data_IF_525608301507
#
_entry.id   IF_525608301507
#
_cell.length_a   1.000
_cell.length_b   1.000
_cell.length_c   1.000
_cell.angle_alpha   90.00
_cell.angle_beta   90.00
_cell.angle_gamma   90.00
#
_symmetry.space_group_name_H-M   'P 1'
#
loop_
_entity.id
_entity.type
_entity.pdbx_description
1 polymer ?
#
# COMPACT_ATOMS: atom_id res chain seq x y z
N UNK A 1 -13.04 -11.56 25.34
CA UNK A 1 -12.75 -11.95 24.00
C UNK A 1 -11.36 -11.27 23.98
N UNK A 2 -10.46 -12.44 23.90
CA UNK A 2 -8.76 -12.47 23.28
C UNK A 2 -8.84 -11.66 22.20
N UNK A 3 -8.10 -10.55 22.03
CA UNK A 3 -6.97 -10.09 21.08
C UNK A 3 -6.27 -11.32 21.02
N UNK A 4 -5.92 -11.80 20.45
CA UNK A 4 -4.78 -12.42 19.56
C UNK A 4 -4.08 -11.20 19.42
N UNK A 5 -3.01 -11.38 20.02
CA UNK A 5 -1.99 -10.21 19.52
C UNK A 5 -1.35 -11.37 18.66
N UNK A 6 -1.71 -10.39 17.33
CA UNK A 6 -0.83 -10.81 16.06
C UNK A 6 0.97 -10.87 16.44
N UNK A 7 1.47 -11.77 16.69
CA UNK A 7 2.85 -11.99 17.00
C UNK A 7 3.16 -11.24 15.52
N UNK A 8 4.04 -10.26 16.02
CA UNK A 8 4.79 -9.43 14.85
C UNK A 8 6.32 -10.47 14.07
N UNK A 9 5.88 -11.27 13.18
CA UNK A 9 6.51 -12.73 12.51
C UNK A 9 8.21 -12.18 12.75
N UNK A 10 8.07 -10.53 12.26
CA UNK A 10 9.47 -10.28 11.90
C UNK A 10 10.54 -9.98 12.79
N UNK A 11 10.32 -10.12 13.82
CA UNK A 11 11.38 -10.02 15.07
C UNK A 11 12.53 -11.16 15.46
N UNK A 12 12.00 -12.29 14.86
CA UNK A 12 12.81 -13.78 14.93
C UNK A 12 12.72 -14.41 13.58
N UNK A 13 13.12 -13.39 12.31
CA UNK A 13 13.36 -14.03 10.70
C UNK A 13 14.43 -13.21 10.13
N UNK A 14 15.54 -13.95 9.62
CA UNK A 14 16.62 -13.62 8.76
C UNK A 14 15.97 -12.89 7.53
N UNK A 15 14.80 -13.13 7.17
CA UNK A 15 14.34 -12.63 5.72
C UNK A 15 12.41 -13.77 5.72
N UNK A 16 11.75 -13.00 4.60
CA UNK A 16 10.71 -13.59 4.16
C UNK A 16 10.68 -13.25 2.55
N UNK A 17 10.45 -14.71 1.60
CA UNK A 17 9.85 -14.30 0.34
C UNK A 17 8.81 -14.14 -0.13
N UNK A 18 8.26 -12.98 -0.74
CA UNK A 18 6.80 -13.19 -1.45
C UNK A 18 6.94 -13.94 -2.23
N UNK A 19 5.63 -15.24 -2.10
CA UNK A 19 5.60 -16.36 -3.20
C UNK A 19 4.39 -15.61 -4.29
N UNK A 20 4.18 -14.93 -5.25
CA UNK A 20 5.37 -15.00 -6.23
C UNK A 20 5.46 -13.54 -7.44
N UNK A 21 6.82 -13.41 -8.27
CA UNK A 21 6.44 -12.69 -9.05
C UNK A 21 5.89 -12.11 -10.14
N UNK A 22 5.39 -13.56 -10.24
CA UNK A 22 4.10 -13.31 -11.69
C UNK A 22 3.15 -14.43 -11.44
N UNK A 23 2.10 -13.81 -11.82
CA UNK A 23 1.01 -14.36 -12.38
C UNK A 23 1.08 -15.63 -13.30
N UNK A 24 2.00 -15.12 -14.17
CA UNK A 24 2.66 -16.77 -15.12
C UNK A 24 3.02 -17.83 -14.19
N UNK A 25 2.02 -18.50 -14.04
CA UNK A 25 2.93 -19.96 -13.04
C UNK A 25 2.27 -21.11 -14.04
N UNK A 26 2.76 -21.90 -13.72
CA UNK A 26 2.96 -23.50 -14.34
C UNK A 26 1.85 -24.75 -13.37
N UNK A 27 1.78 -24.04 -12.13
CA UNK A 27 1.14 -24.71 -10.96
C UNK A 27 -0.74 -24.54 -11.01
N UNK A 28 -1.19 -23.62 -12.06
CA UNK A 28 -2.65 -23.52 -11.78
C UNK A 28 -3.01 -23.06 -13.65
N UNK A 29 -3.85 -23.61 -13.40
CA UNK A 29 -4.66 -23.47 -14.48
C UNK A 29 -5.02 -21.93 -15.58
N UNK A 30 -4.71 -21.72 -16.25
CA UNK A 30 -4.67 -20.28 -16.87
C UNK A 30 -6.03 -20.00 -16.62
N UNK A 31 -6.64 -18.91 -15.50
CA UNK A 31 -7.64 -18.08 -16.02
C UNK A 31 -7.89 -17.47 -17.41
N UNK A 32 -8.90 -17.19 -17.62
CA UNK A 32 -8.87 -16.03 -18.68
C UNK A 32 -9.00 -14.63 -18.81
N UNK A 33 -8.84 -14.07 -17.16
CA UNK A 33 -9.15 -13.06 -16.88
C UNK A 33 -7.60 -12.23 -15.83
N UNK A 34 -7.41 -11.40 -16.90
CA UNK A 34 -6.54 -10.74 -16.44
C UNK A 34 -5.97 -10.76 -14.33
N UNK A 35 -6.81 -10.24 -14.12
CA UNK A 35 -7.14 -10.31 -12.71
C UNK A 35 -8.09 -11.18 -11.75
N UNK A 36 -7.47 -12.31 -11.67
CA UNK A 36 -8.31 -13.65 -11.32
C UNK A 36 -7.78 -14.17 -9.86
N UNK A 37 -6.97 -13.33 -9.15
CA UNK A 37 -6.68 -13.54 -7.63
C UNK A 37 -5.23 -14.56 -7.51
N UNK A 38 -4.81 -14.64 -8.66
CA UNK A 38 -3.39 -14.78 -8.57
C UNK A 38 -2.33 -14.27 -7.45
N UNK A 39 -1.33 -15.19 -7.42
CA UNK A 39 -0.57 -14.41 -6.43
C UNK A 39 0.98 -13.47 -6.91
N UNK A 40 0.80 -13.47 -8.24
CA UNK A 40 1.90 -12.64 -8.75
C UNK A 40 2.01 -11.00 -7.98
N UNK A 41 3.09 -10.53 -7.95
CA UNK A 41 3.26 -9.46 -7.87
C UNK A 41 2.94 -8.13 -9.11
N UNK A 42 2.99 -8.75 -10.06
CA UNK A 42 2.68 -8.92 -11.84
C UNK A 42 1.35 -9.47 -12.45
N UNK A 43 0.56 -9.39 -13.03
CA UNK A 43 -0.08 -10.02 -14.08
C UNK A 43 0.63 -10.56 -15.08
N UNK A 44 0.40 -11.39 -15.76
CA UNK A 44 0.21 -12.36 -16.94
C UNK A 44 1.52 -11.35 -17.96
N UNK A 45 0.70 -10.10 -18.58
CA UNK A 45 1.12 -9.36 -19.10
C UNK A 45 2.11 -8.15 -18.76
N UNK A 46 2.45 -8.57 -17.24
CA UNK A 46 3.68 -7.52 -16.92
C UNK A 46 3.19 -6.28 -16.47
N UNK A 47 2.01 -5.95 -15.76
CA UNK A 47 1.26 -4.74 -15.16
C UNK A 47 1.26 -4.91 -14.02
N UNK A 48 2.64 -4.10 -13.15
CA UNK A 48 2.54 -4.24 -11.53
C UNK A 48 1.21 -4.07 -10.74
N UNK A 49 1.02 -5.02 -9.43
CA UNK A 49 -0.04 -4.93 -9.08
C UNK A 49 0.13 -4.05 -7.14
N UNK A 50 -0.96 -3.48 -6.93
CA UNK A 50 -0.46 -2.65 -6.05
C UNK A 50 0.73 -3.21 -4.90
N UNK A 51 0.49 -4.10 -4.51
CA UNK A 51 1.55 -5.02 -3.73
C UNK A 51 3.07 -4.96 -3.96
N UNK A 52 3.33 -4.97 -5.46
CA UNK A 52 4.49 -4.52 -5.99
C UNK A 52 4.57 -3.06 -5.17
N UNK A 53 3.83 -1.87 -5.62
CA UNK A 53 4.23 -0.76 -5.23
C UNK A 53 3.98 -0.62 -3.53
N UNK A 54 3.70 -1.61 -3.44
CA UNK A 54 3.73 -1.08 -1.60
C UNK A 54 5.37 -2.11 -1.19
N UNK A 55 5.70 -2.67 -2.04
CA UNK A 55 7.39 -3.31 -1.81
C UNK A 55 8.27 -2.08 -2.41
N UNK A 56 8.21 -1.39 -3.27
CA UNK A 56 8.83 -0.01 -3.97
C UNK A 56 8.89 0.93 -2.33
N UNK A 57 7.74 1.07 -2.06
CA UNK A 57 7.64 2.25 -0.78
C UNK A 57 8.50 1.58 0.35
N UNK A 58 8.61 0.68 0.56
CA UNK A 58 9.10 -0.49 1.59
C UNK A 58 10.66 -0.52 1.59
N UNK A 59 10.97 -0.67 0.45
CA UNK A 59 12.48 -0.19 -0.30
C UNK A 59 12.87 1.11 -0.17
N UNK A 60 12.22 1.81 0.09
CA UNK A 60 13.02 3.39 0.43
C UNK A 60 12.87 3.47 1.84
N UNK A 61 12.76 2.38 2.75
CA UNK A 61 13.02 2.72 4.32
C UNK A 61 14.26 2.24 4.80
N UNK A 62 14.65 3.30 5.36
CA UNK A 62 16.37 3.55 5.57
C UNK A 62 16.50 3.84 6.91
N UNK A 63 17.08 3.63 7.69
CA UNK A 63 17.65 4.60 9.08
C UNK A 63 16.76 3.65 10.17
N UNK A 64 17.11 4.26 11.37
CA UNK A 64 16.02 4.02 12.60
C UNK A 64 14.94 4.04 12.98
N UNK A 65 13.72 3.07 13.13
CA UNK A 65 12.45 3.03 13.77
C UNK A 65 12.70 3.70 15.07
N UNK A 66 11.93 5.44 14.87
CA UNK A 66 11.18 6.32 16.35
C UNK A 66 10.15 5.67 16.55
N UNK A 67 9.18 4.97 15.95
CA UNK A 67 7.81 4.67 16.22
C UNK A 67 7.57 3.77 15.62
N UNK A 68 6.58 2.79 16.02
CA UNK A 68 6.18 1.30 15.64
C UNK A 68 4.77 1.61 16.36
N UNK A 69 3.52 1.49 15.69
CA UNK A 69 2.31 1.30 16.44
C UNK A 69 1.72 0.38 15.05
N UNK A 70 0.59 -0.32 15.66
CA UNK A 70 -0.59 -0.54 14.21
C UNK A 70 -0.97 0.43 13.72
N UNK A 71 -0.79 0.63 12.29
CA UNK A 71 -1.05 0.89 11.36
C UNK A 71 0.02 1.87 11.02
N UNK A 72 1.04 2.29 11.42
CA UNK A 72 2.02 3.41 11.66
C UNK A 72 3.66 3.04 11.80
N UNK A 73 4.39 3.56 11.14
CA UNK A 73 5.98 3.46 11.60
C UNK A 73 6.49 4.83 10.89
N UNK A 74 7.35 5.12 11.92
CA UNK A 74 8.05 6.05 11.82
C UNK A 74 9.73 5.87 11.70
N UNK A 75 10.74 6.40 10.37
CA UNK A 75 11.72 6.52 10.79
C UNK A 75 12.62 7.94 10.33
N UNK A 76 14.03 7.80 11.15
CA UNK A 76 14.71 8.20 10.78
C UNK A 76 15.42 7.84 9.92
N UNK A 77 16.44 8.78 8.72
CA UNK A 77 17.36 8.24 8.30
C UNK A 77 18.72 8.66 9.10
N UNK A 78 19.68 8.28 8.47
CA UNK A 78 21.09 8.88 8.96
C UNK A 78 21.15 10.61 8.15
N UNK A 79 20.85 10.47 6.75
CA UNK A 79 20.57 11.99 6.21
C UNK A 79 19.69 13.11 7.10
N UNK A 80 19.08 12.89 8.23
CA UNK A 80 18.06 13.21 8.71
C UNK A 80 16.51 13.57 8.20
N UNK A 81 16.77 12.29 7.44
CA UNK A 81 14.87 12.03 6.53
C UNK A 81 14.00 11.54 7.63
N UNK A 82 12.64 11.89 7.25
CA UNK A 82 11.94 11.07 8.34
C UNK A 82 11.32 10.76 7.43
N UNK A 83 10.27 9.33 7.61
CA UNK A 83 9.82 8.44 6.68
C UNK A 83 8.78 8.17 7.52
N UNK A 84 7.06 8.46 7.37
CA UNK A 84 6.02 7.85 7.93
C UNK A 84 5.24 6.89 7.18
N UNK A 85 5.70 5.73 7.56
CA UNK A 85 4.28 4.93 6.81
C UNK A 85 3.21 4.94 7.55
N UNK A 86 2.24 4.80 6.94
CA UNK A 86 0.76 4.73 7.68
C UNK A 86 0.33 3.32 6.55
N UNK A 87 -0.72 2.71 7.12
CA UNK A 87 -1.42 1.79 6.67
C UNK A 87 -3.31 1.63 6.91
N UNK A 88 -4.21 1.43 6.67
CA UNK A 88 -5.30 0.93 6.94
C UNK A 88 -5.46 -0.56 6.46
N UNK A 89 -5.06 -1.51 7.07
CA UNK A 89 -5.43 -2.92 7.41
C UNK A 89 -6.83 -3.05 7.41
N UNK A 90 -7.64 -3.87 6.41
CA UNK A 90 -8.96 -4.45 6.55
C UNK A 90 -8.69 -5.64 6.40
N UNK A 91 -8.86 -6.68 7.48
CA UNK A 91 -9.02 -8.68 7.20
C UNK A 91 -10.45 -8.32 6.57
N UNK A 92 -10.26 -10.13 6.75
CA UNK A 92 -11.32 -10.35 5.40
C UNK A 92 -12.94 -10.44 6.69
N UNK A 93 -14.07 -10.34 6.27
CA UNK A 93 -14.93 -10.50 6.93
C UNK A 93 -15.38 -12.18 7.70
N UNK A 94 -15.96 -12.02 9.33
CA UNK A 94 -15.79 -13.86 9.41
C UNK A 94 -16.37 -14.92 8.30
N UNK A 95 -17.31 -14.64 7.60
CA UNK A 95 -17.94 -15.51 7.03
C UNK A 95 -17.20 -15.65 5.54
N UNK A 96 -16.11 -15.03 4.88
CA UNK A 96 -15.23 -15.28 4.70
C UNK A 96 -14.31 -15.93 4.75
N UNK A 97 -14.20 -15.86 6.14
CA UNK A 97 -13.14 -16.84 6.91
C UNK A 97 -13.18 -18.12 7.07
N UNK A 98 -14.65 -18.41 7.10
CA UNK A 98 -15.17 -19.60 7.41
C UNK A 98 -15.77 -20.13 5.95
N UNK A 99 -15.32 -19.85 4.51
CA UNK A 99 -15.95 -20.62 3.77
C UNK A 99 -17.16 -20.22 2.92
N UNK A 100 -17.94 -18.87 3.72
CA UNK A 100 -19.21 -18.94 3.69
C UNK A 100 -19.36 -18.02 2.53
N UNK A 101 -19.07 -18.50 1.28
CA UNK A 101 -18.66 -17.55 0.35
C UNK A 101 -20.46 -17.32 -0.35
N UNK A 102 -20.87 -16.15 0.02
CA UNK A 102 -22.07 -15.79 -0.82
C UNK A 102 -21.86 -14.57 -1.68
N UNK A 103 -22.38 -15.28 -2.50
CA UNK A 103 -21.61 -13.65 -4.18
C UNK A 103 -20.66 -13.29 -4.44
N UNK A 104 -19.80 -13.74 -4.39
CA UNK A 104 -18.50 -13.41 -4.40
C UNK A 104 -18.29 -12.60 -6.53
N UNK A 105 -18.87 -11.74 -6.43
CA UNK A 105 -19.21 -11.02 -7.94
C UNK A 105 -17.88 -10.69 -8.32
N UNK A 106 -17.26 -11.13 -9.51
CA UNK A 106 -15.87 -10.99 -10.18
C UNK A 106 -15.56 -9.48 -10.00
N UNK A 107 -16.62 -8.65 -9.94
CA UNK A 107 -16.44 -7.02 -9.73
C UNK A 107 -16.64 -6.59 -8.54
N UNK A 108 -16.89 -7.18 -7.89
CA UNK A 108 -16.93 -6.93 -6.19
C UNK A 108 -15.69 -7.30 -5.21
N UNK A 109 -14.79 -7.35 -5.12
CA UNK A 109 -13.27 -7.23 -4.26
C UNK A 109 -13.36 -6.95 -3.28
N UNK A 110 -14.08 -5.94 -2.54
CA UNK A 110 -13.92 -5.52 -1.47
C UNK A 110 -14.90 -6.07 -0.45
N UNK A 111 -16.42 -6.62 -1.07
CA UNK A 111 -17.30 -7.19 -0.68
C UNK A 111 -16.74 -8.34 1.07
N UNK A 112 -15.43 -9.08 0.56
CA UNK A 112 -15.22 -9.73 1.56
C UNK A 112 -14.37 -9.65 2.23
N UNK A 113 -14.55 -7.97 2.96
CA UNK A 113 -13.25 -7.54 3.55
C UNK A 113 -14.28 -7.04 4.72
N UNK A 114 -13.95 -6.31 5.97
CA UNK A 114 -15.01 -6.06 6.95
C UNK A 114 -15.39 -4.70 6.58
N UNK A 115 -16.63 -4.01 6.95
CA UNK A 115 -16.19 -2.64 6.37
C UNK A 115 -15.54 -1.42 7.36
N UNK A 116 -14.93 -0.80 7.17
CA UNK A 116 -14.28 0.07 8.09
C UNK A 116 -14.19 1.10 8.33
N UNK A 117 -14.27 2.62 8.92
CA UNK A 117 -14.28 3.97 8.81
C UNK A 117 -13.28 4.25 8.14
N UNK A 118 -12.81 5.64 8.13
CA UNK A 118 -11.77 6.19 7.39
C UNK A 118 -10.86 6.18 8.97
N UNK A 119 -9.48 6.55 8.75
CA UNK A 119 -8.78 6.70 9.94
C UNK A 119 -7.92 7.57 9.82
N UNK A 120 -7.63 8.82 10.85
CA UNK A 120 -7.44 9.75 10.80
C UNK A 120 -5.81 9.85 11.62
N UNK A 121 -5.08 9.57 11.39
CA UNK A 121 -3.05 9.70 11.83
C UNK A 121 -3.36 10.57 11.99
N UNK A 122 -2.40 11.16 13.23
CA UNK A 122 -2.06 12.53 13.61
C UNK A 122 -0.69 12.69 14.38
N UNK A 123 0.26 12.52 13.64
CA UNK A 123 1.82 11.58 14.00
C UNK A 123 2.58 13.28 14.13
N UNK A 124 3.14 13.18 15.59
CA UNK A 124 3.93 14.40 15.86
C UNK A 124 5.77 13.83 15.87
N UNK A 125 6.36 14.43 14.88
CA UNK A 125 7.66 14.62 15.03
C UNK A 125 8.21 15.68 15.97
N UNK A 126 9.24 15.23 16.48
CA UNK A 126 10.00 16.03 17.12
C UNK A 126 11.31 15.95 17.00
N UNK A 127 12.53 17.08 17.08
CA UNK A 127 13.68 17.43 17.10
C UNK A 127 14.09 17.46 15.07
N UNK A 128 12.74 17.70 15.07
CA UNK A 128 13.44 18.33 13.34
C UNK A 128 14.40 19.79 13.58
N UNK A 129 15.32 19.72 12.63
CA UNK A 129 16.20 21.45 13.18
C UNK A 129 15.26 22.42 11.48
N UNK A 130 15.29 23.50 12.72
CA UNK A 130 14.66 24.63 12.10
C UNK A 130 14.83 24.86 10.56
N UNK A 131 13.58 25.10 9.98
CA UNK A 131 13.99 25.26 8.52
C UNK A 131 13.13 25.07 7.38
N UNK A 132 13.26 24.76 6.10
CA UNK A 132 11.87 24.18 5.54
C UNK A 132 12.53 23.13 4.75
N UNK A 133 11.56 22.46 4.59
CA UNK A 133 11.68 20.90 4.21
C UNK A 133 10.77 20.41 3.08
N UNK A 134 11.15 19.76 2.00
CA UNK A 134 10.80 19.00 0.99
C UNK A 134 10.00 17.70 1.74
N UNK A 135 8.52 17.55 1.55
CA UNK A 135 7.43 16.58 1.91
C UNK A 135 7.10 16.41 0.41
N UNK A 136 7.32 14.58 0.51
CA UNK A 136 7.06 13.55 -0.88
C UNK A 136 6.08 13.06 -0.30
N UNK A 137 4.68 12.51 -0.61
CA UNK A 137 3.58 12.12 -0.51
C UNK A 137 3.71 11.03 -1.30
N UNK A 138 3.48 9.97 -0.92
CA UNK A 138 3.16 8.47 -2.22
C UNK A 138 1.92 7.19 -1.58
N UNK A 139 0.95 7.48 -2.12
CA UNK A 139 -0.40 6.85 -1.82
C UNK A 139 -0.55 5.65 -2.98
N UNK A 140 -1.37 4.01 -2.14
CA UNK A 140 -1.63 3.07 -3.01
C UNK A 140 -2.96 3.21 -2.25
N UNK A 141 -4.09 2.99 -2.80
CA UNK A 141 -5.21 2.56 -2.64
C UNK A 141 -6.38 1.91 -3.47
N UNK A 142 -7.46 1.83 -3.52
CA UNK A 142 -8.58 1.76 -4.24
C UNK A 142 -8.36 2.52 -5.37
N UNK A 143 -8.21 3.78 -5.08
CA UNK A 143 -8.23 5.35 -5.85
C UNK A 143 -7.00 5.48 -6.97
N UNK A 144 -6.06 5.11 -6.17
CA UNK A 144 -4.66 5.38 -6.77
C UNK A 144 -3.69 4.50 -6.04
N UNK A 145 -2.83 4.15 -7.66
CA UNK A 145 -1.42 3.40 -7.65
C UNK A 145 -2.15 1.86 -7.43
N UNK A 146 -3.13 1.62 -7.59
CA UNK A 146 -3.84 0.36 -8.17
C UNK A 146 -4.34 -0.37 -9.58
N UNK A 147 -3.56 -1.05 -10.44
CA UNK A 147 -4.00 -1.55 -11.46
C UNK A 147 -5.41 -2.49 -11.73
N UNK A 148 -5.23 -3.50 -10.58
CA UNK A 148 -6.65 -3.63 -10.39
C UNK A 148 -7.60 -2.86 -10.43
N UNK A 149 -7.92 -2.13 -9.59
CA UNK A 149 -8.92 -1.02 -9.67
C UNK A 149 -9.40 0.12 -10.61
N UNK A 150 -8.39 0.27 -11.11
CA UNK A 150 -7.92 1.04 -12.10
C UNK A 150 -8.96 0.47 -13.59
N UNK A 151 -8.53 -1.30 -13.46
CA UNK A 151 -9.13 -1.93 -14.59
C UNK A 151 -10.32 -2.40 -14.40
N UNK A 152 -10.53 -2.36 -13.03
CA UNK A 152 -12.36 -2.39 -13.08
C UNK A 152 -12.87 -1.04 -13.22
N UNK A 153 -12.39 -0.13 -12.61
CA UNK A 153 -12.94 1.10 -13.23
C UNK A 153 -13.06 1.73 -14.71
N UNK A 154 -12.35 1.03 -15.43
CA UNK A 154 -12.46 0.74 -17.13
C UNK A 154 -13.81 -0.18 -17.40
N UNK A 155 -14.22 -1.18 -16.80
CA UNK A 155 -15.23 -2.08 -16.96
C UNK A 155 -14.99 -3.41 -17.12
N UNK A 156 -13.77 -3.20 -16.48
CA UNK A 156 -13.32 -4.73 -16.44
C UNK A 156 -12.95 -5.60 -18.00
N UNK A 157 -12.37 -4.93 -18.99
CA UNK A 157 -12.94 -5.56 -20.49
C UNK A 157 -11.49 -6.68 -20.33
N UNK A 158 -12.15 -7.64 -20.96
CA UNK A 158 -11.32 -9.28 -21.02
C UNK A 158 -9.86 -8.65 -21.87
N UNK A 159 -10.09 -8.33 -23.12
CA UNK A 159 -9.12 -7.57 -24.21
C UNK A 159 -8.94 -6.28 -23.71
N UNK A 160 -7.54 -5.88 -23.85
CA UNK A 160 -7.34 -4.12 -23.95
C UNK A 160 -6.35 -4.31 -25.14
N UNK A 161 -6.59 -3.06 -25.69
CA UNK A 161 -5.92 -2.09 -26.70
C UNK A 161 -4.31 -1.65 -25.99
N UNK A 162 -3.79 -1.29 -26.82
CA UNK A 162 -2.06 -0.52 -26.37
C UNK A 162 -2.74 0.54 -25.56
N UNK A 163 -3.88 1.68 -26.19
CA UNK A 163 -4.31 2.74 -24.72
C UNK A 163 -4.72 2.70 -23.49
N UNK A 164 -5.66 1.45 -23.66
CA UNK A 164 -6.37 0.89 -22.16
C UNK A 164 -5.06 0.02 -21.31
N UNK A 165 -4.23 -0.51 -22.01
CA UNK A 165 -2.85 -1.19 -21.40
C UNK A 165 -2.01 -0.10 -20.95
N UNK A 166 -2.12 1.04 -21.63
CA UNK A 166 -0.97 1.94 -21.06
C UNK A 166 -1.18 2.88 -19.73
N UNK A 167 -2.73 3.14 -20.11
CA UNK A 167 -3.80 3.58 -18.91
C UNK A 167 -3.79 2.81 -17.28
N UNK A 168 -4.00 1.94 -17.83
CA UNK A 168 -3.40 0.39 -16.48
C UNK A 168 -2.44 0.56 -15.67
N UNK A 169 -1.48 0.34 -17.11
CA UNK A 169 0.36 0.24 -16.51
C UNK A 169 0.76 2.04 -15.75
N UNK A 170 -0.35 2.72 -16.04
CA UNK A 170 -0.12 4.45 -15.64
C UNK A 170 -0.38 4.70 -14.28
N UNK A 171 -1.39 3.87 -13.86
CA UNK A 171 -2.49 3.42 -12.85
C UNK A 171 -1.50 2.58 -11.59
N UNK A 172 -1.00 1.65 -11.91
CA UNK A 172 -0.05 1.05 -11.15
C UNK A 172 0.96 1.81 -10.80
N UNK A 173 1.48 2.94 -10.65
CA UNK A 173 2.58 3.27 -9.80
C UNK A 173 2.00 4.29 -8.70
N UNK A 174 2.40 4.36 -7.24
CA UNK A 174 2.04 5.02 -6.07
C UNK A 174 1.77 6.80 -6.68
N UNK A 175 0.60 7.05 -6.25
CA UNK A 175 0.14 8.72 -6.93
C UNK A 175 1.37 9.34 -5.84
N UNK A 176 2.34 9.87 -6.19
CA UNK A 176 2.71 10.85 -5.68
C UNK A 176 2.81 12.78 -5.57
N UNK A 177 2.74 12.74 -4.48
CA UNK A 177 2.86 14.47 -4.39
C UNK A 177 3.84 15.30 -3.80
N UNK A 178 4.17 16.31 -4.18
CA UNK A 178 5.60 17.14 -3.76
C UNK A 178 5.37 18.44 -3.28
N UNK A 179 5.52 18.87 -1.49
CA UNK A 179 5.38 20.32 -1.30
C UNK A 179 6.23 20.94 -0.68
N UNK A 180 6.47 22.09 -0.37
CA UNK A 180 7.66 22.45 0.94
C UNK A 180 6.61 22.75 1.98
N UNK A 181 7.36 22.54 3.01
CA UNK A 181 6.82 22.73 4.57
C UNK A 181 7.72 23.43 5.24
N UNK A 182 7.50 24.09 6.50
CA UNK A 182 8.34 24.88 7.68
C UNK A 182 8.43 23.93 8.87
N UNK A 183 9.48 23.47 9.15
CA UNK A 183 9.32 23.36 10.81
C UNK A 183 9.85 23.73 11.68
N UNK A 184 9.56 24.12 12.91
CA UNK A 184 10.09 24.76 13.92
C UNK A 184 10.57 23.97 15.38
N UNK A 185 11.43 23.10 15.47
CA UNK A 185 11.79 21.81 15.86
C UNK A 185 10.61 20.67 16.45
N UNK A 186 9.39 21.15 15.66
CA UNK A 186 8.21 19.87 16.04
C UNK A 186 7.60 20.02 14.28
N UNK A 187 6.96 19.21 14.21
CA UNK A 187 6.42 18.93 12.74
C UNK A 187 4.90 18.12 13.33
N UNK A 188 3.39 18.42 12.55
CA UNK A 188 2.17 17.10 12.55
C UNK A 188 2.55 16.86 11.48
N UNK A 189 2.19 15.50 11.04
CA UNK A 189 1.77 14.90 9.96
C UNK A 189 0.16 14.55 10.33
N UNK A 190 -0.70 15.36 9.59
CA UNK A 190 -1.90 14.95 9.86
C UNK A 190 -2.37 14.17 8.72
N UNK A 191 -3.16 13.00 8.54
CA UNK A 191 -3.50 12.48 7.38
C UNK A 191 -4.65 11.50 7.28
N UNK A 192 -5.35 11.65 6.51
CA UNK A 192 -7.02 10.33 6.36
C UNK A 192 -6.66 9.46 5.45
N UNK A 193 -6.26 8.44 5.98
CA UNK A 193 -6.38 7.07 4.80
C UNK A 193 -7.59 6.33 5.24
N UNK A 194 -8.74 6.18 4.02
CA UNK A 194 -9.67 5.28 3.55
C UNK A 194 -9.34 3.74 3.84
N UNK A 195 -10.02 2.82 4.29
CA UNK A 195 -9.76 1.80 4.20
C UNK A 195 -9.17 0.64 2.55
N UNK A 196 -8.13 -0.16 3.49
CA UNK A 196 -6.94 -0.51 2.07
C UNK A 196 -6.01 0.11 1.81
N UNK A 197 -5.83 1.50 1.91
CA UNK A 197 -5.06 2.86 1.70
C UNK A 197 -3.44 2.47 2.42
N UNK A 198 -2.84 2.82 2.27
CA UNK A 198 -1.51 2.62 2.32
C UNK A 198 -0.98 4.11 2.32
N UNK A 199 0.16 4.87 2.68
CA UNK A 199 0.84 6.20 2.48
C UNK A 199 2.58 6.16 3.34
N UNK A 200 3.20 6.42 2.47
CA UNK A 200 4.44 6.96 2.68
C UNK A 200 4.82 8.31 3.10
N UNK A 201 5.20 8.95 3.71
CA UNK A 201 5.43 10.28 3.63
C UNK A 201 6.97 10.77 3.98
N UNK A 202 7.53 11.12 2.83
CA UNK A 202 8.76 11.55 3.34
C UNK A 202 9.65 13.12 3.71
N UNK A 203 9.85 13.52 4.65
CA UNK A 203 10.49 14.57 4.97
C UNK A 203 11.65 15.02 4.98
N UNK A 204 12.26 15.49 3.97
CA UNK A 204 13.88 16.23 3.54
C UNK A 204 14.27 17.31 4.00
N UNK A 205 15.46 17.52 4.74
CA UNK A 205 15.07 19.07 4.85
C UNK A 205 15.86 19.56 3.79
N UNK A 206 15.61 20.89 3.34
CA UNK A 206 16.23 20.96 2.46
C UNK A 206 17.93 21.98 3.04
N UNK A 207 18.84 22.14 1.84
CA UNK A 207 20.04 22.81 2.00
C UNK A 207 20.03 24.16 2.22
#
# INVERSE_FOLDING_TARGET
MHYGTVKNPCNDISGFSYWQISDWSYEYAPSSHRYHGGFGLFTRDNIPKAAYGALQLLNMAKGKILLQNPGCFVLRSEDDDFMIYLYHYCPYDILYRYRHVRDMDFRNRYGVFETKRDINYYVMLEGLAEGVYQKKEYRIGPENGSSCDAWMRMGAPELMDGLEYNYVLAASAPECCTCMVEAEGEYVVQSLLKPHEIQLIVLHKVK
#
